data_IF_229953316982
#
_entry.id   IF_229953316982
#
_cell.length_a   1.000
_cell.length_b   1.000
_cell.length_c   1.000
_cell.angle_alpha   90.00
_cell.angle_beta   90.00
_cell.angle_gamma   90.00
#
_symmetry.space_group_name_H-M   'P 1'
#
loop_
_entity.id
_entity.type
_entity.pdbx_description
1 polymer ?
#
# COMPACT_ATOMS: atom_id res chain seq x y z
N UNK A 1 2.43 -7.21 7.28
CA UNK A 1 0.99 -6.83 7.02
C UNK A 1 0.09 -8.29 7.82
N UNK A 2 -0.33 -8.28 9.12
CA UNK A 2 -1.21 -9.30 9.87
C UNK A 2 -2.44 -9.67 9.21
N UNK A 3 -2.46 -10.53 8.88
CA UNK A 3 -3.78 -11.03 7.86
C UNK A 3 -4.90 -11.48 9.22
N UNK A 4 -5.25 -11.02 9.85
CA UNK A 4 -5.75 -11.78 11.24
C UNK A 4 -7.29 -12.55 10.92
N UNK A 5 -7.86 -12.55 10.10
CA UNK A 5 -9.17 -12.86 9.92
C UNK A 5 -9.05 -13.89 8.56
N UNK A 6 -7.75 -13.91 7.97
CA UNK A 6 -7.20 -14.81 6.83
C UNK A 6 -8.19 -14.46 5.67
N UNK A 7 -8.09 -12.80 4.87
CA UNK A 7 -8.58 -12.07 4.40
C UNK A 7 -7.91 -12.79 2.68
N UNK A 8 -6.69 -13.03 2.49
CA UNK A 8 -5.89 -13.59 1.77
C UNK A 8 -6.24 -15.08 1.17
N UNK A 9 -7.22 -15.55 1.85
CA UNK A 9 -7.89 -17.06 1.47
C UNK A 9 -9.04 -16.64 0.60
N UNK A 10 -9.94 -15.76 0.53
CA UNK A 10 -10.86 -15.38 -0.18
C UNK A 10 -10.32 -14.45 -1.96
N UNK A 11 -9.37 -14.66 -2.01
CA UNK A 11 -8.83 -13.87 -3.05
C UNK A 11 -8.03 -14.97 -4.31
N UNK A 12 -8.27 -14.47 -5.08
CA UNK A 12 -7.17 -15.69 -6.46
C UNK A 12 -6.00 -15.35 -6.87
N UNK A 13 -4.89 -15.50 -7.14
CA UNK A 13 -4.07 -15.41 -7.22
C UNK A 13 -3.06 -14.31 -7.98
N UNK A 14 -4.43 -13.80 -9.00
CA UNK A 14 -4.26 -12.42 -9.50
C UNK A 14 -4.43 -11.70 -8.50
N UNK A 15 -5.59 -11.60 -8.27
CA UNK A 15 -5.91 -10.19 -6.53
C UNK A 15 -4.40 -10.33 -5.81
N UNK A 16 -4.19 -11.69 -5.37
CA UNK A 16 -2.97 -11.34 -4.51
C UNK A 16 -1.69 -10.65 -5.12
N UNK A 17 -1.52 -11.18 -6.88
CA UNK A 17 -0.01 -10.57 -6.99
C UNK A 17 -0.85 -8.60 -7.10
N UNK A 18 -2.00 -8.03 -7.59
CA UNK A 18 -2.28 -6.85 -7.64
C UNK A 18 -1.59 -6.24 -6.40
N UNK A 19 -2.19 -7.14 -5.21
CA UNK A 19 -2.01 -6.17 -3.71
C UNK A 19 -0.68 -6.47 -3.61
N UNK A 20 0.33 -7.37 -3.71
CA UNK A 20 1.59 -7.64 -3.17
C UNK A 20 2.42 -6.07 -4.16
N UNK A 21 2.09 -5.92 -5.32
CA UNK A 21 2.59 -4.89 -6.21
C UNK A 21 1.81 -3.64 -6.00
N UNK A 22 0.74 -3.40 -5.46
CA UNK A 22 0.22 -2.17 -4.47
C UNK A 22 0.78 -1.83 -3.42
N UNK A 23 1.28 -3.07 -2.85
CA UNK A 23 1.70 -2.78 -0.94
C UNK A 23 3.07 -2.73 -1.62
N UNK A 24 4.11 -3.18 -2.26
CA UNK A 24 5.61 -2.76 -2.81
C UNK A 24 5.46 -1.31 -3.47
N UNK A 25 4.56 -0.63 -4.34
CA UNK A 25 4.70 0.15 -4.47
C UNK A 25 4.53 1.56 -3.52
N UNK A 26 3.20 1.29 -2.48
CA UNK A 26 2.99 1.94 -1.17
C UNK A 26 4.23 2.25 -0.59
N UNK A 27 5.38 1.31 -0.32
CA UNK A 27 6.16 1.17 0.75
C UNK A 27 7.41 1.99 0.43
N UNK A 28 7.65 1.74 -0.97
CA UNK A 28 8.65 2.15 -1.78
C UNK A 28 8.77 4.03 -2.13
N UNK A 29 7.26 4.07 -2.90
CA UNK A 29 7.09 5.35 -3.49
C UNK A 29 6.11 6.42 -2.37
N UNK A 30 4.64 5.81 -1.62
CA UNK A 30 4.11 6.85 -0.65
C UNK A 30 4.53 6.72 0.99
N UNK A 31 4.88 6.07 1.61
CA UNK A 31 5.43 5.65 2.73
C UNK A 31 6.79 6.74 3.25
N UNK A 32 7.71 7.00 1.91
CA UNK A 32 8.73 7.52 2.56
C UNK A 32 8.59 9.67 2.61
N UNK A 33 7.04 9.63 2.22
CA UNK A 33 7.00 10.86 1.52
C UNK A 33 5.61 11.69 1.90
N UNK A 34 4.82 10.36 2.42
CA UNK A 34 3.22 11.23 3.02
C UNK A 34 3.37 11.79 3.97
N UNK A 35 4.50 11.26 5.40
CA UNK A 35 4.40 12.13 6.48
C UNK A 35 4.61 13.55 6.11
N UNK A 36 5.42 14.25 5.45
CA UNK A 36 5.42 15.41 5.34
C UNK A 36 4.71 15.82 4.16
N UNK A 37 4.05 15.50 3.36
CA UNK A 37 2.64 15.76 2.46
C UNK A 37 1.94 16.22 3.87
N UNK A 38 1.21 15.20 4.60
CA UNK A 38 0.57 15.38 5.73
C UNK A 38 0.27 16.76 6.55
N UNK A 39 1.84 16.86 7.03
CA UNK A 39 2.33 18.38 7.77
C UNK A 39 2.21 19.44 7.16
N UNK A 40 2.57 19.33 5.44
CA UNK A 40 2.41 20.45 4.90
C UNK A 40 1.09 20.80 4.01
N UNK A 41 -0.21 19.81 4.05
CA UNK A 41 -1.16 20.43 3.70
C UNK A 41 -1.15 19.48 2.31
N UNK A 42 0.00 18.90 1.63
CA UNK A 42 0.23 19.13 0.06
C UNK A 42 -0.44 17.62 -0.28
N UNK A 43 -0.95 17.33 -1.85
CA UNK A 43 -0.75 16.39 -2.40
C UNK A 43 0.23 15.56 -3.32
N UNK A 44 0.68 13.97 -2.47
CA UNK A 44 1.80 13.86 -3.36
C UNK A 44 1.67 13.58 -4.82
N UNK A 45 2.34 14.42 -5.33
CA UNK A 45 2.66 14.51 -7.13
C UNK A 45 3.95 13.56 -7.69
N UNK A 46 4.61 12.88 -7.04
CA UNK A 46 5.93 12.58 -7.20
C UNK A 46 5.56 10.86 -7.69
#
# INVERSE_FOLDING_TARGET
MTDFYNIDSVLSEEERAVRDTVHRFVDEKVLPIIGDCYIKGKFPKE
#
